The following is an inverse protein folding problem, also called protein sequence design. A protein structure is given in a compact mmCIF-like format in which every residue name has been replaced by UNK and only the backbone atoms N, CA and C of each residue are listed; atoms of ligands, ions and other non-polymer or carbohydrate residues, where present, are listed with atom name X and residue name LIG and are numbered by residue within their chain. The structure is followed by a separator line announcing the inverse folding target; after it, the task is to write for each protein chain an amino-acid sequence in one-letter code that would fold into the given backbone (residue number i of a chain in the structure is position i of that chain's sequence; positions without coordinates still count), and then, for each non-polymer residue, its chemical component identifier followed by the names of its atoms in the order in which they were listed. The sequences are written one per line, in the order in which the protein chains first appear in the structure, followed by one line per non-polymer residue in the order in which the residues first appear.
data_IF_072339109757
#
_entry.id   IF_072339109757
#
_cell.length_a   1.000
_cell.length_b   1.000
_cell.length_c   1.000
_cell.angle_alpha   90.00
_cell.angle_beta   90.00
_cell.angle_gamma   90.00
#
_symmetry.space_group_name_H-M   'P 1'
#
loop_
_entity.id
_entity.type
_entity.pdbx_description
1 polymer ?
#
# COMPACT_ATOMS: atom_id res chain seq x y z
N UNK A 1 12.99 5.76 1.96
CA UNK A 1 12.00 6.41 2.86
C UNK A 1 12.51 7.28 3.23
N UNK A 2 11.54 7.98 4.04
CA UNK A 2 11.65 8.98 5.05
C UNK A 2 12.54 8.88 6.48
N UNK A 3 12.98 9.79 6.91
CA UNK A 3 13.62 9.70 8.25
C UNK A 3 12.62 9.08 9.06
N UNK A 4 13.29 7.86 9.91
CA UNK A 4 12.80 7.17 11.20
C UNK A 4 12.94 7.70 12.28
N UNK A 5 11.08 7.59 12.49
CA UNK A 5 10.87 8.23 14.33
C UNK A 5 11.04 7.09 15.01
N UNK A 6 12.02 7.59 16.40
CA UNK A 6 11.18 6.50 17.26
C UNK A 6 10.55 6.95 18.69
N UNK A 7 9.18 6.11 18.65
CA UNK A 7 8.98 7.26 19.69
C UNK A 7 8.37 5.77 20.77
N UNK A 8 7.86 5.94 22.09
CA UNK A 8 7.61 5.65 23.32
C UNK A 8 6.39 5.87 23.89
N UNK A 9 4.98 5.57 24.31
CA UNK A 9 3.92 5.76 24.70
C UNK A 9 4.21 5.36 26.34
N UNK A 10 3.72 6.23 27.17
CA UNK A 10 3.81 5.60 28.97
C UNK A 10 1.90 5.87 28.92
N UNK A 11 1.69 6.07 30.47
CA UNK A 11 0.66 5.87 30.69
C UNK A 11 0.08 7.50 30.37
N UNK A 12 -1.33 7.75 29.88
CA UNK A 12 -1.82 8.63 29.16
C UNK A 12 -1.48 9.25 27.70
N UNK A 13 -0.78 8.33 27.67
CA UNK A 13 -0.07 8.95 25.96
C UNK A 13 -0.96 7.74 25.06
N UNK A 14 -1.55 9.13 23.98
CA UNK A 14 -2.52 8.35 22.99
C UNK A 14 -2.10 9.16 21.62
N UNK A 15 -2.61 8.53 20.51
CA UNK A 15 -2.29 9.71 19.24
C UNK A 15 -3.86 9.61 18.26
N UNK A 16 -4.13 10.77 18.40
CA UNK A 16 -5.65 11.02 17.74
C UNK A 16 -5.87 10.57 15.72
N UNK A 17 -6.70 10.71 15.69
CA UNK A 17 -7.58 10.24 14.77
C UNK A 17 -6.62 11.32 13.53
N UNK A 18 -5.82 10.75 12.21
CA UNK A 18 -4.88 11.49 11.89
C UNK A 18 -4.62 10.67 10.04
N UNK A 19 -4.56 11.38 9.19
CA UNK A 19 -4.11 10.60 7.81
C UNK A 19 -2.67 11.26 7.42
N UNK A 20 -2.02 10.39 7.50
CA UNK A 20 -0.38 10.80 7.30
C UNK A 20 -0.33 11.12 5.66
N UNK A 21 -1.32 11.72 4.88
CA UNK A 21 -1.04 12.78 3.37
C UNK A 21 -0.54 13.94 3.70
N UNK A 22 0.68 14.28 2.69
CA UNK A 22 0.76 13.69 1.49
C UNK A 22 2.16 12.69 1.48
N UNK A 23 2.46 12.30 2.59
CA UNK A 23 3.74 11.19 2.93
C UNK A 23 3.16 9.93 1.40
N UNK A 24 4.67 9.45 0.94
CA UNK A 24 4.76 8.11 0.20
C UNK A 24 3.64 7.08 0.77
N UNK A 25 3.61 6.18 -0.69
CA UNK A 25 2.12 5.29 -1.01
C UNK A 25 1.86 3.99 0.18
N UNK A 26 3.09 3.82 1.33
CA UNK A 26 2.93 2.95 2.95
C UNK A 26 3.50 4.04 3.69
N UNK A 27 2.68 4.35 4.96
CA UNK A 27 3.17 4.17 6.07
C UNK A 27 3.79 2.84 6.87
N UNK A 28 4.26 2.92 8.17
CA UNK A 28 4.87 1.58 8.51
C UNK A 28 5.00 2.11 10.15
N UNK A 29 4.86 0.77 11.18
CA UNK A 29 5.08 0.96 12.57
C UNK A 29 5.62 -0.39 12.51
N UNK A 30 6.93 -0.18 12.98
CA UNK A 30 7.35 -1.88 13.83
C UNK A 30 7.53 -1.67 15.67
N UNK A 31 7.43 -2.17 15.96
CA UNK A 31 6.99 -2.24 17.07
C UNK A 31 7.95 -2.91 18.03
N UNK A 32 8.65 -2.59 18.78
CA UNK A 32 9.77 -2.71 19.55
C UNK A 32 9.31 -3.25 21.23
N UNK A 33 8.16 -2.95 21.46
CA UNK A 33 7.69 -3.22 22.90
C UNK A 33 8.08 -4.82 23.13
N UNK A 34 8.55 -5.18 24.24
CA UNK A 34 8.46 -6.21 24.60
C UNK A 34 7.41 -6.93 24.83
N UNK A 35 6.90 -8.05 24.45
CA UNK A 35 5.63 -9.29 24.77
C UNK A 35 4.86 -9.34 26.34
N UNK A 36 6.00 -9.20 26.83
CA UNK A 36 5.96 -9.51 28.06
C UNK A 36 5.28 -7.97 29.18
N UNK A 37 5.52 -7.06 28.65
CA UNK A 37 5.18 -5.74 29.18
C UNK A 37 3.82 -5.56 28.77
N UNK A 38 2.94 -5.82 27.25
CA UNK A 38 1.89 -6.07 26.80
C UNK A 38 1.31 -6.97 27.78
N UNK A 39 -0.49 -6.50 28.42
CA UNK A 39 -0.52 -6.82 29.19
C UNK A 39 -0.68 -7.20 30.63
N UNK A 40 1.33 -7.31 31.20
CA UNK A 40 1.59 -6.80 32.55
C UNK A 40 1.84 -5.36 33.21
N UNK A 41 2.39 -4.98 32.63
CA UNK A 41 2.86 -3.36 32.34
C UNK A 41 1.62 -2.36 31.92
N UNK A 42 1.29 -2.42 30.86
CA UNK A 42 0.82 -1.64 30.20
C UNK A 42 -1.02 -2.42 29.20
N UNK A 43 -1.97 -1.82 29.33
CA UNK A 43 -2.94 -2.14 28.69
C UNK A 43 -3.05 -1.02 27.35
N UNK A 44 -3.46 -1.19 26.20
CA UNK A 44 -4.15 -0.61 24.92
C UNK A 44 -2.78 -0.17 24.13
N UNK A 45 -2.59 0.76 23.42
CA UNK A 45 -1.65 1.19 22.42
C UNK A 45 -1.39 0.36 21.56
N UNK A 46 -2.63 -0.15 21.09
CA UNK A 46 -3.42 -0.87 19.52
C UNK A 46 -2.73 0.26 18.66
N UNK A 47 -2.70 0.01 17.87
CA UNK A 47 -2.69 0.77 16.71
C UNK A 47 -3.95 0.91 15.73
N UNK A 48 -4.80 1.69 15.77
CA UNK A 48 -6.22 1.43 15.32
C UNK A 48 -6.11 2.11 13.91
N UNK A 49 -6.59 1.53 13.04
CA UNK A 49 -6.65 1.82 11.17
C UNK A 49 -8.31 1.98 11.30
N UNK A 50 -8.91 3.06 10.52
CA UNK A 50 -10.37 2.90 10.32
C UNK A 50 -10.62 1.87 9.30
N UNK A 51 -11.97 1.25 9.33
CA UNK A 51 -11.75 0.36 8.03
C UNK A 51 -12.31 1.03 6.93
N UNK A 52 -12.06 0.71 5.70
CA UNK A 52 -12.42 1.46 4.21
C UNK A 52 -13.79 1.72 4.10
N UNK A 53 -14.79 0.64 4.49
CA UNK A 53 -16.07 0.63 4.37
C UNK A 53 -16.80 1.86 5.15
N UNK A 54 -16.02 2.34 6.09
CA UNK A 54 -16.68 3.36 6.89
C UNK A 54 -16.00 4.71 6.64
N UNK A 55 -15.14 5.10 5.38
CA UNK A 55 -15.16 6.05 4.80
C UNK A 55 -16.32 6.14 3.39
N UNK A 56 -17.10 5.06 3.26
CA UNK A 56 -18.31 5.56 2.24
C UNK A 56 -19.26 4.66 3.10
N UNK A 57 -19.44 5.20 4.31
CA UNK A 57 -20.70 4.22 5.21
C UNK A 57 -22.13 4.68 4.85
N UNK A 58 -22.32 5.33 4.30
CA UNK A 58 -24.07 5.71 4.07
C UNK A 58 -24.50 4.03 2.58
N UNK A 59 -23.19 3.64 1.69
CA UNK A 59 -23.37 3.25 0.77
C UNK A 59 -23.86 2.05 1.39
N UNK A 60 -23.41 1.56 2.55
CA UNK A 60 -23.21 0.38 3.08
C UNK A 60 -24.29 0.21 4.31
N UNK A 61 -24.88 1.65 3.97
CA UNK A 61 -25.73 1.30 6.02
C UNK A 61 -26.81 0.32 5.79
N UNK A 62 -26.94 -0.33 6.87
CA UNK A 62 -28.21 -1.40 7.60
C UNK A 62 -28.67 -0.84 8.55
N UNK A 63 -29.70 -0.47 8.66
CA UNK A 63 -30.71 -0.59 10.41
C UNK A 63 -30.91 -1.35 10.95
N UNK A 64 -30.52 -2.37 10.39
CA UNK A 64 -30.35 -3.84 11.08
C UNK A 64 -29.53 -4.64 11.60
N UNK A 65 -28.11 -3.47 11.49
CA UNK A 65 -27.04 -3.54 12.05
C UNK A 65 -26.35 -3.03 13.21
N UNK A 66 -25.73 -3.68 14.12
CA UNK A 66 -25.64 -2.60 15.36
C UNK A 66 -23.77 -2.21 14.97
N UNK A 67 -23.89 -1.09 15.33
CA UNK A 67 -21.90 -0.45 14.81
C UNK A 67 -21.66 0.02 16.00
N UNK A 68 -20.13 -0.66 16.36
CA UNK A 68 -19.78 -0.69 17.46
C UNK A 68 -18.24 -0.96 16.72
N UNK A 69 -17.29 0.12 18.10
CA UNK A 69 -15.69 0.04 17.60
C UNK A 69 -14.89 -1.15 16.60
N UNK A 70 -15.38 -2.28 17.30
CA UNK A 70 -14.85 -3.22 16.50
C UNK A 70 -15.29 -3.69 14.98
N UNK A 71 -16.34 -2.93 14.33
CA UNK A 71 -16.96 -2.97 13.26
C UNK A 71 -16.17 -1.12 12.52
N UNK A 72 -15.76 -0.66 13.11
CA UNK A 72 -15.44 0.91 12.61
C UNK A 72 -13.83 0.73 12.07
N UNK A 73 -13.38 -0.05 13.10
CA UNK A 73 -11.42 -0.06 13.16
C UNK A 73 -11.16 -1.54 13.35
N UNK A 74 -9.42 -1.70 12.31
CA UNK A 74 -8.95 -2.94 13.03
C UNK A 74 -8.00 -2.08 14.01
N UNK A 75 -7.89 -2.82 15.28
CA UNK A 75 -6.74 -3.07 16.22
C UNK A 75 -5.57 -4.27 15.93
N UNK A 76 -4.78 -3.41 15.71
CA UNK A 76 -3.21 -4.15 15.73
C UNK A 76 -2.37 -3.48 16.99
N UNK A 77 -2.42 -4.50 17.99
CA UNK A 77 -1.43 -4.92 19.23
C UNK A 77 -0.06 -4.90 18.92
N UNK A 78 0.97 -4.31 19.37
CA UNK A 78 2.16 -4.13 19.41
C UNK A 78 2.97 -4.79 19.90
N UNK A 79 2.70 -5.98 19.62
CA UNK A 79 4.12 -6.84 19.43
C UNK A 79 5.29 -6.86 19.20
N UNK A 80 6.57 -7.60 19.82
CA UNK A 80 7.31 -7.82 19.70
C UNK A 80 8.36 -7.77 17.90
N UNK A 81 8.80 -7.14 17.63
CA UNK A 81 9.45 -7.65 16.12
C UNK A 81 8.17 -7.50 15.17
N UNK A 82 7.02 -7.19 14.64
CA UNK A 82 6.10 -7.09 14.02
C UNK A 82 6.27 -5.90 13.58
N UNK A 83 6.22 -5.64 12.17
CA UNK A 83 5.95 -4.87 11.43
C UNK A 83 4.47 -4.49 10.72
N UNK A 84 3.77 -3.26 10.68
CA UNK A 84 2.51 -2.88 10.47
C UNK A 84 2.80 -2.00 9.33
N UNK A 85 2.44 -2.37 7.82
CA UNK A 85 2.24 -1.14 6.88
C UNK A 85 1.27 -1.34 6.27
N UNK A 86 0.58 0.07 5.70
CA UNK A 86 -0.58 0.49 5.64
C UNK A 86 -1.00 1.38 4.89
N UNK A 87 -1.68 1.59 3.98
CA UNK A 87 -2.04 2.91 2.99
C UNK A 87 -1.99 4.07 4.13
N UNK A 88 -1.19 5.03 3.92
CA UNK A 88 -1.20 6.42 4.85
C UNK A 88 -2.79 7.32 4.86
N UNK A 89 -3.38 7.53 4.15
CA UNK A 89 -4.89 7.96 3.53
C UNK A 89 -5.76 6.95 4.77
N UNK A 90 -5.60 6.24 4.83
CA UNK A 90 -6.73 5.39 6.10
C UNK A 90 -6.37 6.10 7.03
N UNK A 91 -7.42 6.86 7.79
CA UNK A 91 -7.54 7.63 9.02
C UNK A 91 -6.87 6.46 10.10
N UNK A 92 -6.17 7.22 10.97
CA UNK A 92 -5.41 5.94 11.82
C UNK A 92 -4.94 6.52 12.92
N UNK A 93 -4.40 6.07 14.31
CA UNK A 93 -3.83 6.19 15.66
C UNK A 93 -3.52 5.65 16.13
N UNK A 94 -3.37 5.89 17.38
CA UNK A 94 -2.78 4.90 18.70
C UNK A 94 -3.98 5.10 19.89
N UNK A 95 -4.16 3.91 20.44
CA UNK A 95 -5.03 3.67 21.68
C UNK A 95 -4.33 4.28 22.65
N UNK A 96 -5.17 4.88 23.84
CA UNK A 96 -4.28 5.56 24.79
C UNK A 96 -3.96 4.13 25.94
N UNK A 97 -2.53 4.65 26.20
CA UNK A 97 -1.90 3.33 26.99
C UNK A 97 -1.90 3.70 28.53
N UNK A 98 -2.12 2.38 29.12
CA UNK A 98 -2.65 3.31 30.51
C UNK A 98 -1.88 1.56 31.20
N UNK A 99 -1.14 2.07 32.45
CA UNK A 99 -0.32 1.31 33.71
C UNK A 99 0.94 2.19 33.77
N UNK A 100 1.60 2.14 32.64
CA UNK A 100 2.68 2.55 32.91
C UNK A 100 3.73 3.87 32.69
N UNK A 101 4.67 4.16 33.84
CA UNK A 101 4.91 5.77 33.53
C UNK A 101 6.66 5.30 32.88
N UNK A 102 7.00 4.14 33.74
CA UNK A 102 8.34 3.56 33.01
C UNK A 102 8.86 3.53 31.62
N UNK A 103 9.30 4.63 30.96
CA UNK A 103 10.10 4.34 29.40
C UNK A 103 10.35 2.81 28.80
N UNK A 104 10.92 2.33 29.94
CA UNK A 104 11.63 1.22 29.68
C UNK A 104 10.75 -0.08 29.48
N UNK A 105 9.59 0.45 29.72
CA UNK A 105 8.43 -0.86 29.97
C UNK A 105 7.22 -0.23 29.03
N UNK A 106 7.57 1.17 28.46
CA UNK A 106 6.57 1.48 27.18
C UNK A 106 6.33 0.77 26.16
N UNK A 107 5.18 0.86 25.29
CA UNK A 107 5.03 1.19 24.09
C UNK A 107 6.36 1.51 23.47
N UNK A 108 7.23 0.77 23.10
CA UNK A 108 8.28 1.68 22.12
C UNK A 108 7.76 1.09 20.24
N UNK A 109 8.25 2.13 19.39
CA UNK A 109 7.79 1.87 18.51
C UNK A 109 8.61 2.66 17.40
N UNK A 110 9.01 2.23 16.41
CA UNK A 110 9.94 2.90 15.22
C UNK A 110 8.69 2.95 14.02
N UNK A 111 8.61 4.33 13.56
CA UNK A 111 7.72 4.48 12.55
C UNK A 111 8.64 5.20 11.45
N UNK A 112 7.59 5.48 10.22
CA UNK A 112 7.93 6.22 9.00
C UNK A 112 7.18 6.22 7.91
N UNK A 113 7.48 6.31 6.65
CA UNK A 113 7.10 6.42 5.41
C UNK A 113 8.10 5.79 4.11
N UNK A 114 7.46 4.89 3.21
CA UNK A 114 8.05 4.76 2.40
C UNK A 114 7.89 6.01 1.40
N UNK A 115 9.42 6.19 0.51
CA UNK A 115 9.36 7.15 -0.04
C UNK A 115 8.48 6.90 -1.34
N UNK A 116 8.77 7.60 -2.20
CA UNK A 116 7.97 7.26 -3.65
C UNK A 116 8.90 6.20 -4.32
N UNK A 117 7.93 5.32 -4.67
CA UNK A 117 8.37 3.92 -5.55
C UNK A 117 9.24 4.26 -6.99
N UNK A 118 10.11 3.83 -7.33
CA UNK A 118 10.62 3.15 -8.18
C UNK A 118 10.75 2.11 -8.96
N UNK A 119 10.50 1.77 -10.06
CA UNK A 119 11.04 0.51 -10.85
C UNK A 119 12.45 -0.04 -10.12
N UNK A 120 12.22 -1.20 -9.89
CA UNK A 120 13.15 -2.10 -9.28
C UNK A 120 13.93 -3.21 -10.42
N UNK A 121 14.94 -3.09 -11.09
CA UNK A 121 15.36 -4.38 -12.25
C UNK A 121 16.47 -5.13 -11.16
N UNK A 122 16.48 -6.67 -11.53
CA UNK A 122 16.73 -7.64 -11.15
C UNK A 122 17.17 -8.53 -12.45
N UNK A 123 18.38 -9.25 -12.51
CA UNK A 123 18.61 -10.17 -13.22
C UNK A 123 19.44 -9.67 -14.39
N UNK A 124 19.38 -10.15 -15.79
CA UNK A 124 20.20 -9.92 -16.81
C UNK A 124 20.68 -8.59 -17.64
N UNK A 125 19.01 -8.29 -17.76
CA UNK A 125 18.62 -6.87 -18.47
C UNK A 125 19.08 -5.29 -17.43
N UNK A 126 20.02 -4.52 -17.75
CA UNK A 126 20.00 -3.03 -17.14
C UNK A 126 18.95 -2.63 -17.25
N UNK A 127 18.51 -1.32 -16.05
CA UNK A 127 17.88 -0.69 -16.45
C UNK A 127 17.69 -0.14 -17.89
N UNK A 128 18.81 0.57 -18.47
CA UNK A 128 19.17 1.27 -19.37
C UNK A 128 18.30 0.16 -20.08
N UNK A 129 18.50 -0.93 -20.62
CA UNK A 129 18.12 -2.09 -21.77
C UNK A 129 16.71 -2.17 -21.89
N UNK A 130 16.45 -2.16 -20.82
CA UNK A 130 14.61 -2.50 -20.41
C UNK A 130 13.72 -1.11 -20.47
N UNK A 131 14.16 0.45 -20.54
CA UNK A 131 13.69 1.45 -20.23
C UNK A 131 12.28 1.61 -21.70
N UNK A 132 12.93 1.10 -23.17
CA UNK A 132 13.06 1.46 -24.41
C UNK A 132 11.39 0.56 -24.59
N UNK A 133 11.70 -0.64 -24.13
CA UNK A 133 10.41 -1.88 -24.05
C UNK A 133 9.25 -1.63 -23.14
N UNK A 134 9.91 -0.93 -21.89
CA UNK A 134 9.11 -0.92 -20.82
C UNK A 134 8.21 0.63 -20.98
N UNK A 135 8.88 1.53 -21.71
CA UNK A 135 8.06 2.36 -22.29
C UNK A 135 7.17 2.67 -23.50
N UNK A 136 7.41 1.88 -24.30
CA UNK A 136 6.38 0.86 -25.72
C UNK A 136 5.60 0.47 -24.99
N UNK A 137 5.31 -0.33 -24.04
CA UNK A 137 4.45 -0.92 -23.47
C UNK A 137 3.60 0.06 -22.22
N UNK A 138 4.05 0.78 -22.15
CA UNK A 138 3.96 2.02 -20.89
C UNK A 138 2.39 3.50 -22.00
N UNK A 139 3.21 3.44 -22.71
CA UNK A 139 2.45 4.44 -23.02
C UNK A 139 1.35 4.25 -23.63
N UNK A 140 0.81 3.36 -24.29
CA UNK A 140 -0.45 3.04 -24.30
C UNK A 140 -1.55 2.49 -23.72
N UNK A 141 -0.79 1.68 -22.73
CA UNK A 141 -1.63 1.31 -21.42
C UNK A 141 -2.05 3.04 -20.83
N UNK A 142 -1.29 4.19 -20.72
CA UNK A 142 -1.88 5.47 -20.21
C UNK A 142 -2.58 6.05 -21.25
N UNK A 143 -2.40 5.63 -22.49
CA UNK A 143 -3.88 6.33 -23.43
C UNK A 143 -5.32 4.98 -22.89
N UNK A 144 -4.87 4.30 -22.54
CA UNK A 144 -6.03 3.24 -22.44
C UNK A 144 -6.64 3.41 -20.83
N UNK A 145 -5.84 3.81 -20.05
CA UNK A 145 -6.18 4.14 -18.64
C UNK A 145 -6.98 5.40 -18.56
N UNK A 146 -6.53 6.22 -19.18
CA UNK A 146 -7.16 7.90 -19.52
C UNK A 146 -8.76 7.43 -19.71
N UNK A 147 -9.07 6.48 -20.42
CA UNK A 147 -10.95 6.11 -20.89
C UNK A 147 -11.53 5.22 -19.23
N UNK A 148 -10.61 5.02 -18.75
CA UNK A 148 -11.25 4.34 -17.42
C UNK A 148 -11.70 5.53 -16.47
N UNK A 149 -12.87 4.70 -15.78
CA UNK A 149 -12.98 5.48 -14.20
C UNK A 149 -11.46 6.03 -13.45
N UNK A 150 -11.77 7.00 -12.99
CA UNK A 150 -10.13 7.81 -12.16
C UNK A 150 -10.02 7.28 -10.95
N UNK A 151 -9.06 6.31 -11.00
CA UNK A 151 -8.82 5.74 -9.31
C UNK A 151 -7.23 6.74 -9.19
N UNK A 152 -7.15 6.78 -7.38
CA UNK A 152 -5.98 7.09 -7.17
C UNK A 152 -5.35 5.80 -6.21
N UNK A 153 -3.77 6.41 -6.11
CA UNK A 153 -3.28 5.01 -5.12
C UNK A 153 -2.14 4.67 -6.02
N UNK A 154 -1.13 3.38 -5.37
CA UNK A 154 -0.07 2.84 -6.24
C UNK A 154 -0.77 1.43 -6.33
N UNK A 155 -0.35 0.80 -7.63
CA UNK A 155 -0.13 -0.59 -7.88
C UNK A 155 0.99 -1.07 -8.29
N UNK A 156 1.99 -2.05 -7.80
CA UNK A 156 2.96 -2.93 -7.80
C UNK A 156 2.43 -3.85 -8.69
N UNK A 157 3.45 -4.63 -9.13
CA UNK A 157 3.27 -5.64 -10.00
C UNK A 157 5.18 -6.35 -10.48
N UNK A 158 5.27 -7.39 -10.89
CA UNK A 158 6.42 -7.88 -11.08
C UNK A 158 6.73 -8.36 -12.83
N UNK A 159 7.31 -8.15 -13.60
CA UNK A 159 7.44 -9.13 -15.14
C UNK A 159 8.40 -10.05 -14.41
N UNK A 160 7.96 -11.21 -15.25
CA UNK A 160 9.50 -12.04 -15.48
C UNK A 160 9.58 -12.10 -17.05
N UNK A 161 10.36 -11.83 -17.19
CA UNK A 161 11.14 -11.93 -18.43
C UNK A 161 12.09 -12.64 -18.94
N UNK A 162 11.84 -13.69 -20.11
CA UNK A 162 12.84 -14.55 -20.65
C UNK A 162 13.74 -13.76 -21.42
N UNK A 163 15.28 -14.73 -21.08
CA UNK A 163 16.88 -14.41 -21.26
C UNK A 163 16.63 -14.35 -22.91
N UNK A 164 15.74 -14.92 -23.36
CA UNK A 164 16.32 -16.06 -24.72
C UNK A 164 15.99 -14.83 -25.88
N UNK A 165 14.35 -14.62 -25.68
CA UNK A 165 13.46 -13.66 -26.57
C UNK A 165 13.20 -12.96 -25.79
N UNK A 166 13.32 -12.30 -25.00
CA UNK A 166 12.64 -11.02 -24.09
C UNK A 166 11.09 -11.35 -24.04
N UNK A 167 10.44 -12.39 -23.77
CA UNK A 167 9.11 -12.21 -23.87
C UNK A 167 8.62 -11.91 -22.62
N UNK A 168 7.82 -11.44 -21.71
CA UNK A 168 7.13 -11.27 -20.57
C UNK A 168 6.44 -12.72 -20.33
N UNK A 169 6.97 -13.76 -19.49
CA UNK A 169 6.59 -15.10 -18.57
C UNK A 169 5.19 -14.94 -17.65
N UNK A 170 5.61 -13.92 -17.22
CA UNK A 170 4.69 -13.82 -16.19
C UNK A 170 4.27 -12.23 -15.98
N UNK A 171 2.93 -12.19 -15.14
CA UNK A 171 3.10 -10.97 -14.65
C UNK A 171 2.25 -11.28 -12.84
N UNK A 172 3.95 -11.13 -12.07
CA UNK A 172 3.24 -11.56 -11.02
C UNK A 172 2.39 -9.91 -10.26
N UNK A 173 1.22 -10.35 -9.55
CA UNK A 173 0.74 -9.41 -9.41
C UNK A 173 -0.90 -9.08 -8.86
N UNK A 174 -1.81 -8.19 -7.97
CA UNK A 174 -0.97 -7.46 -7.51
C UNK A 174 -0.12 -7.49 -6.24
N UNK A 175 1.21 -7.26 -6.43
CA UNK A 175 2.66 -7.32 -5.31
C UNK A 175 1.56 -6.34 -3.87
N UNK A 176 1.08 -4.87 -4.37
CA UNK A 176 0.65 -3.88 -3.35
C UNK A 176 -0.61 -3.43 -4.00
N UNK A 177 -1.47 -3.15 -4.08
CA UNK A 177 -2.52 -2.31 -4.56
C UNK A 177 -3.39 -1.03 -3.26
N UNK A 178 -3.31 -0.18 -4.03
CA UNK A 178 -4.29 0.99 -2.87
C UNK A 178 -5.05 1.48 -4.01
N UNK A 179 -5.34 1.09 -4.87
CA UNK A 179 -5.82 1.68 -5.79
C UNK A 179 -7.60 1.93 -4.81
N UNK A 180 -7.99 3.27 -5.09
CA UNK A 180 -9.29 3.91 -4.37
C UNK A 180 -10.12 4.64 -5.98
N UNK A 181 -10.73 4.03 -6.25
CA UNK A 181 -11.71 4.42 -7.63
C UNK A 181 -12.36 6.21 -6.80
N UNK A 182 -12.08 7.12 -7.73
CA UNK A 182 -12.81 8.46 -7.48
C UNK A 182 -14.27 8.42 -7.25
N UNK A 183 -14.62 8.61 -6.00
CA UNK A 183 -16.34 9.03 -5.91
C UNK A 183 -16.96 9.75 -6.42
N UNK A 184 -16.16 10.69 -7.40
CA UNK A 184 -17.01 11.84 -8.00
C UNK A 184 -17.01 11.52 -9.75
N UNK A 185 -16.26 10.59 -10.30
CA UNK A 185 -16.42 10.00 -11.45
C UNK A 185 -17.09 8.65 -11.34
N UNK A 186 -17.58 7.74 -10.71
CA UNK A 186 -18.21 6.36 -10.72
C UNK A 186 -19.50 6.75 -10.86
N UNK A 187 -20.74 6.33 -11.77
CA UNK A 187 -21.55 6.20 -12.32
C UNK A 187 -22.40 6.03 -10.76
N UNK A 188 -23.56 6.52 -10.79
CA UNK A 188 -24.34 6.23 -9.65
C UNK A 188 -24.70 4.81 -8.74
N UNK A 189 -24.59 3.89 -9.45
CA UNK A 189 -24.24 2.49 -9.50
C UNK A 189 -22.90 1.78 -9.62
N UNK A 190 -22.23 2.25 -10.08
CA UNK A 190 -20.61 1.55 -10.09
C UNK A 190 -20.05 1.11 -9.01
N UNK A 191 -19.58 -0.03 -9.15
CA UNK A 191 -18.81 -0.67 -7.83
C UNK A 191 -17.39 -0.15 -7.60
N UNK A 192 -17.19 0.49 -6.73
CA UNK A 192 -15.36 1.35 -7.24
C UNK A 192 -14.55 0.04 -6.68
N UNK A 193 -14.72 -1.44 -6.53
CA UNK A 193 -14.41 -2.69 -7.04
C UNK A 193 -14.31 -2.65 -8.52
N UNK A 194 -14.99 -2.61 -9.02
CA UNK A 194 -14.75 -2.73 -10.78
C UNK A 194 -14.22 -2.19 -11.34
N UNK A 195 -14.02 -0.88 -10.61
CA UNK A 195 -13.08 -0.16 -11.21
C UNK A 195 -11.39 -0.66 -11.26
N UNK A 196 -11.07 -0.89 -10.06
CA UNK A 196 -9.75 -1.46 -9.86
C UNK A 196 -9.53 -2.85 -10.76
N UNK A 197 -10.61 -3.51 -10.65
CA UNK A 197 -10.62 -5.07 -11.37
C UNK A 197 -10.28 -4.31 -12.96
N UNK A 198 -10.93 -3.63 -13.53
CA UNK A 198 -10.58 -2.58 -14.69
C UNK A 198 -8.67 -2.55 -15.22
N UNK A 199 -8.69 -1.45 -14.16
CA UNK A 199 -7.46 -1.05 -14.23
C UNK A 199 -6.42 -2.30 -14.03
N UNK A 200 -6.97 -3.06 -13.30
CA UNK A 200 -5.61 -4.38 -13.76
C UNK A 200 -5.42 -5.05 -14.50
N UNK A 201 -6.77 -5.41 -15.03
CA UNK A 201 -6.85 -5.82 -16.46
C UNK A 201 -6.59 -5.34 -17.61
N UNK A 202 -5.83 -4.15 -17.72
CA UNK A 202 -5.46 -3.34 -18.58
C UNK A 202 -3.82 -3.13 -18.27
N UNK A 203 -3.63 -3.21 -17.35
CA UNK A 203 -2.38 -3.23 -16.85
C UNK A 203 -1.82 -4.63 -17.09
N UNK A 204 -2.49 -5.75 -16.83
CA UNK A 204 -1.84 -7.08 -17.30
C UNK A 204 -2.06 -6.96 -18.51
N UNK A 205 -3.11 -6.96 -19.66
CA UNK A 205 -3.32 -7.21 -21.05
C UNK A 205 -1.71 -6.39 -21.15
N UNK A 206 -1.67 -5.08 -21.07
CA UNK A 206 -0.23 -4.52 -21.73
C UNK A 206 1.26 -4.85 -21.13
N UNK A 207 1.09 -5.48 -19.95
CA UNK A 207 2.21 -6.07 -19.53
C UNK A 207 2.71 -7.28 -20.16
N UNK A 208 1.63 -7.95 -19.98
CA UNK A 208 1.97 -9.93 -20.45
C UNK A 208 2.17 -9.72 -21.90
N UNK A 209 1.99 -8.58 -23.05
CA UNK A 209 2.21 -8.46 -24.36
C UNK A 209 3.39 -7.37 -24.55
N UNK A 210 4.00 -7.33 -23.60
CA UNK A 210 5.69 -6.84 -23.65
C UNK A 210 6.52 -7.26 -24.04
N UNK A 211 7.22 -6.70 -24.88
CA UNK A 211 8.90 -7.35 -25.35
C UNK A 211 10.21 -6.52 -25.54
N UNK A 212 10.74 -7.13 -24.57
CA UNK A 212 12.26 -6.65 -24.08
C UNK A 212 13.22 -7.19 -25.40
N UNK A 213 14.57 -6.43 -25.27
CA UNK A 213 15.45 -7.26 -25.66
C UNK A 213 15.64 -8.27 -24.99
N UNK A 214 16.06 -9.66 -25.94
CA UNK A 214 16.80 -10.68 -25.58
C UNK A 214 18.34 -9.83 -24.20
N UNK A 215 18.60 -10.97 -23.48
CA UNK A 215 19.99 -10.81 -22.52
C UNK A 215 21.11 -11.31 -23.17
N UNK A 216 22.40 -10.85 -23.08
CA UNK A 216 23.49 -10.83 -24.03
C UNK A 216 23.99 -12.23 -23.60
N UNK A 217 23.51 -13.24 -22.31
CA UNK A 217 23.94 -13.94 -21.46
C UNK A 217 22.92 -15.03 -21.53
N UNK A 218 21.83 -14.79 -22.01
CA UNK A 218 20.37 -15.33 -22.39
C UNK A 218 19.85 -15.75 -20.15
N UNK A 219 20.26 -14.89 -19.67
CA UNK A 219 19.78 -14.84 -18.41
C UNK A 219 18.54 -14.35 -18.38
N UNK A 220 17.67 -15.12 -17.46
CA UNK A 220 16.25 -14.34 -17.10
C UNK A 220 16.37 -12.45 -16.25
N UNK A 221 15.39 -12.11 -16.54
CA UNK A 221 15.32 -10.69 -15.43
C UNK A 221 13.89 -10.13 -15.05
N UNK A 222 13.92 -9.70 -14.12
CA UNK A 222 12.62 -9.38 -13.06
C UNK A 222 12.20 -7.76 -13.21
N UNK A 223 11.26 -7.09 -13.66
CA UNK A 223 11.33 -5.70 -12.90
C UNK A 223 10.12 -5.64 -12.32
N UNK A 224 9.87 -5.17 -11.13
CA UNK A 224 9.08 -4.68 -10.45
C UNK A 224 8.98 -3.47 -10.28
N UNK A 225 7.49 -3.35 -10.87
CA UNK A 225 6.98 -1.63 -11.76
C UNK A 225 6.25 -1.41 -10.94
N UNK A 226 6.25 -0.03 -9.74
CA UNK A 226 5.22 0.70 -9.53
C UNK A 226 4.70 1.87 -10.12
N UNK A 227 2.95 1.44 -10.34
CA UNK A 227 2.00 2.59 -11.13
C UNK A 227 1.38 3.18 -9.91
N UNK A 228 1.40 4.13 -10.82
CA UNK A 228 1.18 5.54 -9.29
C UNK A 228 0.33 6.65 -10.27
N UNK A 229 -0.95 6.56 -9.26
CA UNK A 229 -1.83 6.97 -9.36
C UNK A 229 -2.61 8.42 -9.09
N UNK A 230 -1.99 9.53 -9.58
CA UNK A 230 -2.27 10.81 -8.71
C UNK A 230 -3.31 11.81 -9.49
N UNK A 231 -3.70 13.09 -8.77
CA UNK A 231 -4.29 13.80 -9.26
C UNK A 231 -4.41 14.79 -10.20
N UNK A 232 -2.82 14.76 -10.59
CA UNK A 232 -2.32 15.65 -11.91
C UNK A 232 -1.73 14.41 -13.30
N UNK A 233 -1.84 13.44 -13.10
CA UNK A 233 -1.24 12.72 -14.04
C UNK A 233 -2.02 11.84 -15.05
N UNK A 234 -3.45 12.49 -15.64
CA UNK A 234 -4.11 12.24 -16.30
C UNK A 234 -5.10 13.50 -17.13
#
# INVERSE_FOLDING_TARGET
MTPIWLSYYIDGSRQELHADVPHGPWAFVISLTHDADHGSAFTGGETMILEPRVLDYWRTFSSSEVVELPSLMTLHAPKFNRLLAFDPRMPHGVRIVEGTRDPTRARIVLHGWFAEPAPFFEGALSEEQATDALQDALDPLFERLAELPLAIGVLTLRLHIDGTDGSVRNVEGPLTDTLVARPQTLAEHEDPAAVREEIWAAVLDAMSSARFPASADGGDSWITLPLVFDDGDQ
#
